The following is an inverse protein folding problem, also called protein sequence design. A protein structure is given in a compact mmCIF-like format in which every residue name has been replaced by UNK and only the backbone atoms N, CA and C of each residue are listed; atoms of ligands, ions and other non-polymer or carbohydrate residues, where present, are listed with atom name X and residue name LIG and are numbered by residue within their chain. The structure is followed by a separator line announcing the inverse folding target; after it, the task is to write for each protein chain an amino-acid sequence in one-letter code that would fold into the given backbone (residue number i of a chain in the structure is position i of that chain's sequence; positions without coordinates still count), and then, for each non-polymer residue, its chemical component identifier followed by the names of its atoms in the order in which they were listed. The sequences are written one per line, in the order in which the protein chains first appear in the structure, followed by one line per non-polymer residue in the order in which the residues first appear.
data_IF_178363016396
#
_entry.id   IF_178363016396
#
_cell.length_a   1.000
_cell.length_b   1.000
_cell.length_c   1.000
_cell.angle_alpha   90.00
_cell.angle_beta   90.00
_cell.angle_gamma   90.00
#
_symmetry.space_group_name_H-M   'P 1'
#
loop_
_entity.id
_entity.type
_entity.pdbx_description
1 polymer ?
#
# COMPACT_ATOMS: atom_id res chain seq x y z
N UNK A 1 10.54 1.45 -9.85
CA UNK A 1 11.32 1.62 -8.89
C UNK A 1 10.79 2.64 -8.25
N UNK A 2 10.58 2.20 -6.90
CA UNK A 2 9.88 3.36 -5.60
C UNK A 2 10.89 4.55 -5.73
N UNK A 3 10.69 5.76 -5.81
CA UNK A 3 12.04 6.68 -5.30
C UNK A 3 12.05 7.02 -3.88
N UNK A 4 13.39 7.05 -3.50
CA UNK A 4 13.59 7.08 -1.82
C UNK A 4 13.61 8.45 -1.59
N UNK A 5 12.44 8.16 -0.36
CA UNK A 5 12.60 9.74 0.37
C UNK A 5 13.93 10.87 -0.07
N UNK A 6 13.26 12.03 -0.33
CA UNK A 6 14.48 13.25 -0.23
C UNK A 6 15.08 13.31 0.92
N UNK A 7 14.72 13.04 2.34
CA UNK A 7 15.39 12.73 3.37
C UNK A 7 14.92 11.62 4.05
N UNK A 8 15.83 11.34 4.13
CA UNK A 8 16.06 9.41 4.92
C UNK A 8 15.38 9.06 6.41
N UNK A 9 14.67 8.25 6.71
CA UNK A 9 13.84 8.22 7.93
C UNK A 9 14.93 8.37 8.98
N UNK A 10 16.14 8.36 9.33
CA UNK A 10 17.46 8.75 10.50
C UNK A 10 17.13 10.15 10.74
N UNK A 11 16.75 10.96 9.78
CA UNK A 11 17.21 12.46 9.45
C UNK A 11 15.60 13.33 10.23
N UNK A 12 14.71 11.99 9.55
CA UNK A 12 13.39 12.45 10.22
C UNK A 12 12.56 11.97 11.75
N UNK A 13 13.54 10.91 12.10
CA UNK A 13 13.21 10.60 13.91
C UNK A 13 14.11 11.60 14.65
N UNK A 14 15.43 11.78 13.78
CA UNK A 14 15.77 13.21 14.51
C UNK A 14 15.17 14.11 14.67
N UNK A 15 14.09 14.91 13.87
CA UNK A 15 13.50 15.81 14.22
C UNK A 15 12.69 16.21 15.27
N UNK A 16 12.05 14.45 14.80
CA UNK A 16 11.13 14.05 16.11
C UNK A 16 11.48 13.72 17.99
N UNK A 17 13.10 13.31 17.91
CA UNK A 17 13.55 13.26 19.07
C UNK A 17 13.48 14.50 19.51
N UNK A 18 14.39 15.38 18.95
CA UNK A 18 14.18 16.67 19.71
C UNK A 18 13.37 17.45 19.91
N UNK A 19 12.12 17.69 19.18
CA UNK A 19 10.45 17.99 19.21
C UNK A 19 10.33 16.98 20.66
N UNK A 20 10.68 15.91 20.83
CA UNK A 20 9.82 15.30 22.17
C UNK A 20 10.60 15.46 23.15
N UNK A 21 12.22 15.78 22.69
CA UNK A 21 12.84 15.99 24.44
C UNK A 21 12.81 18.17 24.20
N UNK A 22 11.73 18.50 23.94
CA UNK A 22 11.74 19.96 23.81
C UNK A 22 12.85 21.40 23.26
N UNK A 23 13.66 20.61 22.66
CA UNK A 23 14.40 21.24 21.92
C UNK A 23 14.76 21.70 20.94
N UNK A 24 15.60 22.48 20.31
CA UNK A 24 15.36 23.26 18.94
C UNK A 24 15.46 22.26 17.89
N UNK A 25 14.15 21.84 17.35
CA UNK A 25 14.08 20.77 16.17
C UNK A 25 14.35 21.49 15.23
N UNK A 26 14.04 22.96 15.11
CA UNK A 26 13.72 23.28 13.68
C UNK A 26 15.35 23.96 13.34
N UNK A 27 16.04 24.25 13.87
CA UNK A 27 17.48 23.84 14.02
C UNK A 27 17.89 22.80 13.40
N UNK A 28 17.38 21.56 13.66
CA UNK A 28 18.06 20.58 13.34
C UNK A 28 17.72 19.69 12.00
N UNK A 29 16.13 20.83 11.58
CA UNK A 29 15.61 19.96 10.86
C UNK A 29 16.34 21.40 9.46
N UNK A 30 17.15 22.46 9.70
CA UNK A 30 17.83 23.30 9.02
C UNK A 30 18.88 22.78 8.36
N UNK A 31 19.90 21.91 9.71
CA UNK A 31 21.27 21.09 9.74
C UNK A 31 20.92 20.46 8.72
N UNK A 32 19.60 19.78 8.38
CA UNK A 32 19.67 18.45 7.62
C UNK A 32 19.01 18.00 6.52
N UNK A 33 19.66 20.00 5.35
CA UNK A 33 18.31 20.57 4.85
C UNK A 33 16.96 20.03 4.64
N UNK A 34 16.14 19.79 5.50
CA UNK A 34 14.61 19.29 5.89
C UNK A 34 13.88 20.91 5.28
N UNK A 35 13.27 21.22 4.61
CA UNK A 35 12.24 22.35 4.67
C UNK A 35 11.13 22.83 5.69
N UNK A 36 11.43 23.61 6.10
CA UNK A 36 10.43 24.14 7.68
C UNK A 36 8.82 23.48 7.53
N UNK A 37 8.31 23.56 6.22
CA UNK A 37 6.94 23.02 5.91
C UNK A 37 6.94 21.88 6.41
N UNK A 38 8.25 21.03 5.92
CA UNK A 38 8.21 19.45 5.85
C UNK A 38 8.68 18.93 7.32
N UNK A 39 9.40 19.41 8.06
CA UNK A 39 9.60 19.21 9.45
C UNK A 39 8.46 19.43 10.72
N UNK A 40 7.87 20.67 10.13
CA UNK A 40 6.36 21.14 10.69
C UNK A 40 5.46 19.96 10.11
N UNK A 41 5.25 19.54 9.40
CA UNK A 41 4.69 18.41 8.81
C UNK A 41 4.85 17.46 9.63
N UNK A 42 6.13 17.00 9.95
CA UNK A 42 7.14 15.29 11.07
C UNK A 42 6.39 15.80 12.59
N UNK A 43 6.47 16.84 12.64
CA UNK A 43 6.33 16.97 14.33
C UNK A 43 4.72 16.99 14.18
N UNK A 44 3.79 17.37 13.38
CA UNK A 44 2.36 17.28 13.24
C UNK A 44 1.91 15.67 13.43
N UNK A 45 2.24 15.35 12.64
CA UNK A 45 2.11 13.76 12.53
C UNK A 45 2.67 13.05 13.35
N UNK A 46 3.56 13.78 14.42
CA UNK A 46 4.31 12.66 15.25
C UNK A 46 4.79 11.65 15.03
N UNK A 47 5.62 11.63 13.72
CA UNK A 47 5.81 10.44 12.63
C UNK A 47 7.25 10.35 11.93
N UNK A 48 8.03 10.28 12.03
CA UNK A 48 9.26 9.61 11.01
C UNK A 48 8.99 9.54 9.90
N UNK A 49 7.72 8.39 9.63
CA UNK A 49 7.50 7.67 8.39
C UNK A 49 6.85 8.21 7.58
N UNK A 50 6.97 8.19 5.99
CA UNK A 50 6.78 8.53 5.00
C UNK A 50 5.20 7.69 4.42
N UNK A 51 4.10 8.02 4.73
CA UNK A 51 3.08 7.14 3.78
C UNK A 51 3.21 6.76 2.80
N UNK A 52 3.18 5.41 2.52
CA UNK A 52 2.68 4.85 0.67
C UNK A 52 2.00 5.79 0.14
N UNK A 53 3.02 6.59 -0.89
CA UNK A 53 2.47 7.06 -1.77
C UNK A 53 1.48 5.91 -2.99
N UNK A 54 0.09 6.16 -2.83
CA UNK A 54 -0.56 5.34 -4.34
C UNK A 54 -0.59 4.32 -3.59
N UNK A 55 -1.28 3.59 -4.84
CA UNK A 55 -1.99 2.45 -4.62
C UNK A 55 -3.76 1.81 -5.18
N UNK A 56 -4.18 0.97 -5.44
CA UNK A 56 -5.19 0.67 -5.83
C UNK A 56 -6.31 0.82 -4.76
N UNK A 57 -7.05 1.90 -4.74
CA UNK A 57 -8.40 1.61 -3.35
C UNK A 57 -9.09 0.54 -3.63
N UNK A 58 -9.36 -0.24 -2.27
CA UNK A 58 -9.88 -1.34 -2.33
C UNK A 58 -11.72 -1.28 -3.10
N UNK A 59 -12.30 -0.28 -2.83
CA UNK A 59 -13.43 0.06 -3.24
C UNK A 59 -13.34 0.33 -5.06
N UNK A 60 -12.60 -0.01 -5.71
CA UNK A 60 -11.74 0.03 -6.77
C UNK A 60 -11.24 -1.26 -6.99
N UNK A 61 -10.47 -2.44 -6.76
CA UNK A 61 -10.25 -3.25 -6.72
C UNK A 61 -11.38 -4.63 -7.50
N UNK A 62 -11.06 -4.47 -8.52
CA UNK A 62 -12.63 -5.73 -9.37
C UNK A 62 -12.53 -7.38 -9.00
N UNK A 63 -11.38 -7.71 -8.11
CA UNK A 63 -11.77 -9.00 -7.58
C UNK A 63 -10.61 -8.90 -6.48
N UNK A 64 -11.76 -9.21 -5.51
CA UNK A 64 -11.53 -9.42 -4.22
C UNK A 64 -11.07 -10.26 -3.38
N UNK A 65 -10.42 -10.83 -2.33
CA UNK A 65 -10.02 -11.72 -1.51
C UNK A 65 -10.96 -12.89 -1.92
N UNK A 66 -12.46 -13.26 -1.40
CA UNK A 66 -13.44 -13.72 -0.56
C UNK A 66 -13.44 -14.51 -2.63
N UNK A 67 -13.15 -13.83 -3.83
CA UNK A 67 -12.89 -14.39 -5.03
C UNK A 67 -11.69 -15.08 -5.32
N UNK A 68 -10.81 -15.18 -4.58
CA UNK A 68 -9.53 -15.85 -4.87
C UNK A 68 -9.32 -16.90 -3.65
N UNK A 69 -10.29 -16.83 -3.19
CA UNK A 69 -10.33 -18.23 -1.94
C UNK A 69 -11.40 -19.29 -2.76
N UNK A 70 -12.21 -18.92 -3.30
CA UNK A 70 -13.18 -19.21 -4.65
C UNK A 70 -12.48 -20.06 -5.38
N UNK A 71 -11.62 -19.71 -6.50
CA UNK A 71 -10.30 -19.98 -7.43
C UNK A 71 -9.81 -20.68 -6.65
N UNK A 72 -9.78 -20.89 -5.21
CA UNK A 72 -9.02 -21.83 -4.80
C UNK A 72 -9.75 -23.11 -4.49
N UNK A 73 -10.82 -23.08 -3.85
CA UNK A 73 -11.75 -24.39 -3.98
C UNK A 73 -12.23 -25.00 -4.97
N UNK A 74 -12.36 -24.61 -6.25
CA UNK A 74 -12.69 -24.99 -7.83
C UNK A 74 -11.24 -25.62 -7.76
N UNK A 75 -10.68 -25.38 -7.73
CA UNK A 75 -9.17 -26.16 -8.22
C UNK A 75 -9.06 -26.84 -7.02
N UNK A 76 -9.49 -27.07 -5.75
CA UNK A 76 -9.23 -28.06 -4.75
C UNK A 76 -10.55 -29.00 -5.25
N UNK A 77 -11.88 -28.68 -5.81
CA UNK A 77 -12.95 -29.76 -6.08
C UNK A 77 -12.77 -30.12 -7.40
N UNK A 78 -11.43 -29.62 -8.51
CA UNK A 78 -11.61 -30.12 -9.48
C UNK A 78 -10.34 -28.85 -10.62
N UNK A 79 -8.70 -29.86 -10.36
CA UNK A 79 -7.72 -29.08 -10.72
C UNK A 79 -7.43 -29.16 -12.06
N UNK A 80 -8.36 -29.86 -12.84
CA UNK A 80 -8.59 -29.71 -14.26
C UNK A 80 -9.58 -28.29 -14.94
N UNK A 81 -9.60 -27.70 -13.95
CA UNK A 81 -10.73 -26.43 -14.34
C UNK A 81 -9.55 -25.66 -15.22
N UNK A 82 -9.71 -24.83 -16.07
CA UNK A 82 -9.49 -24.04 -17.32
C UNK A 82 -9.93 -22.75 -16.40
N UNK A 83 -8.78 -21.58 -17.11
CA UNK A 83 -8.94 -20.57 -16.38
C UNK A 83 -10.29 -19.75 -16.55
N UNK A 84 -10.67 -20.17 -18.05
CA UNK A 84 -11.95 -19.68 -18.61
C UNK A 84 -12.92 -20.76 -18.03
N UNK A 85 -12.90 -21.75 -17.60
CA UNK A 85 -14.41 -22.55 -16.73
C UNK A 85 -13.92 -21.35 -15.57
N UNK A 86 -13.26 -21.32 -14.61
CA UNK A 86 -13.16 -21.00 -13.94
C UNK A 86 -13.53 -19.46 -14.07
N UNK A 87 -13.10 -18.51 -14.96
CA UNK A 87 -14.17 -17.18 -15.43
C UNK A 87 -15.74 -17.30 -15.79
N UNK A 88 -15.82 -18.39 -16.23
CA UNK A 88 -17.68 -18.59 -16.58
C UNK A 88 -18.70 -19.26 -14.79
N UNK A 89 -17.53 -19.41 -13.96
CA UNK A 89 -18.05 -19.70 -12.62
C UNK A 89 -18.47 -18.63 -11.50
N UNK A 90 -17.92 -17.90 -11.52
CA UNK A 90 -17.01 -16.28 -11.02
C UNK A 90 -18.81 -15.72 -10.98
N UNK A 91 -19.02 -15.26 -12.16
CA UNK A 91 -20.67 -14.94 -12.65
C UNK A 91 -21.51 -15.68 -11.56
N UNK A 92 -21.79 -16.31 -11.14
CA UNK A 92 -23.11 -17.80 -10.91
C UNK A 92 -22.20 -17.08 -9.26
N UNK A 93 -21.25 -16.84 -8.28
CA UNK A 93 -21.22 -17.36 -7.25
C UNK A 93 -21.19 -15.84 -6.91
N UNK A 94 -20.75 -14.72 -7.53
CA UNK A 94 -19.94 -13.49 -7.04
C UNK A 94 -20.83 -12.18 -7.82
N UNK A 95 -22.01 -12.69 -9.02
CA UNK A 95 -22.32 -11.62 -10.03
C UNK A 95 -21.50 -11.12 -10.96
N UNK A 96 -20.12 -11.43 -11.00
CA UNK A 96 -19.14 -10.66 -11.91
C UNK A 96 -18.61 -11.66 -12.74
N UNK A 97 -18.14 -10.88 -14.21
CA UNK A 97 -17.48 -10.97 -14.76
C UNK A 97 -15.90 -10.25 -15.22
N UNK A 98 -15.03 -11.52 -15.19
CA UNK A 98 -13.55 -11.51 -15.08
C UNK A 98 -13.20 -12.04 -16.04
N UNK A 99 -11.84 -10.84 -16.51
CA UNK A 99 -11.07 -11.54 -17.90
C UNK A 99 -10.18 -12.45 -17.46
N UNK A 100 -10.13 -13.62 -17.91
CA UNK A 100 -8.94 -14.85 -18.26
C UNK A 100 -7.85 -14.43 -18.06
N UNK A 101 -6.97 -13.08 -18.18
CA UNK A 101 -5.64 -12.88 -17.76
C UNK A 101 -5.99 -12.24 -16.24
N UNK A 102 -6.80 -11.57 -16.20
CA UNK A 102 -6.65 -11.06 -14.38
C UNK A 102 -6.98 -12.11 -13.33
N UNK A 103 -8.06 -13.13 -14.12
CA UNK A 103 -7.45 -14.62 -13.05
C UNK A 103 -6.77 -15.13 -12.86
N UNK A 104 -5.51 -15.22 -13.82
CA UNK A 104 -4.46 -15.69 -14.31
C UNK A 104 -3.38 -14.78 -13.62
N UNK A 105 -3.83 -13.94 -13.04
CA UNK A 105 -2.52 -12.71 -12.09
C UNK A 105 -2.89 -12.78 -10.92
N UNK A 106 -3.95 -14.03 -10.31
CA UNK A 106 -3.72 -14.21 -9.09
C UNK A 106 -3.04 -15.39 -8.04
#
# INVERSE_FOLDING_TARGET
MVKAPKHGLATRKRVLSEHEEGRDWELVASCNDIPPTTARNIVQRETADVKKRGGARAACTKFTPEMEEALVEYLEDNCQYTLTQMGDMLPFDFGVSVSTPLIGLR
#
